data_IF_900975135661
#
_entry.id   IF_900975135661
#
_cell.length_a   1.000
_cell.length_b   1.000
_cell.length_c   1.000
_cell.angle_alpha   90.00
_cell.angle_beta   90.00
_cell.angle_gamma   90.00
#
_symmetry.space_group_name_H-M   'P 1'
#
loop_
_entity.id
_entity.type
_entity.pdbx_description
1 polymer ?
#
# COMPACT_ATOMS: atom_id res chain seq x y z
N UNK A 1 -11.09 44.28 15.96
CA UNK A 1 -11.76 44.86 15.01
C UNK A 1 -10.94 45.08 13.56
N UNK A 2 -9.44 44.86 13.60
CA UNK A 2 -8.69 45.34 12.83
C UNK A 2 -8.73 43.91 10.77
N UNK A 3 -9.63 42.77 11.53
CA UNK A 3 -9.01 41.76 9.88
C UNK A 3 -9.67 42.07 9.22
N UNK A 4 -11.01 42.82 9.33
CA UNK A 4 -11.59 43.02 8.16
C UNK A 4 -11.27 43.96 7.27
N UNK A 5 -10.67 44.57 7.78
CA UNK A 5 -10.16 45.81 6.84
C UNK A 5 -8.85 44.91 5.89
N UNK A 6 -8.25 44.15 7.02
CA UNK A 6 -7.03 43.46 5.77
C UNK A 6 -7.55 42.55 4.66
N UNK A 7 -8.38 42.05 4.63
CA UNK A 7 -9.14 40.92 4.04
C UNK A 7 -10.12 41.71 2.74
N UNK A 8 -10.21 43.42 2.84
CA UNK A 8 -10.84 44.15 1.55
C UNK A 8 -12.22 44.60 2.31
N UNK A 9 -12.45 44.36 3.35
CA UNK A 9 -13.48 44.61 3.95
C UNK A 9 -15.01 44.07 3.17
N UNK A 10 -15.80 44.78 3.96
CA UNK A 10 -17.46 44.13 3.20
C UNK A 10 -17.69 44.21 2.24
N UNK A 11 -17.03 44.91 0.97
CA UNK A 11 -17.38 44.89 -0.62
C UNK A 11 -16.51 43.24 -1.30
N UNK A 12 -15.60 43.11 -0.47
CA UNK A 12 -14.65 41.95 -0.81
C UNK A 12 -15.79 40.62 -0.60
N UNK A 13 -16.34 40.41 0.47
CA UNK A 13 -17.51 39.78 0.74
C UNK A 13 -18.83 39.81 0.02
N UNK A 14 -19.14 40.89 -0.31
CA UNK A 14 -19.79 40.59 -1.46
C UNK A 14 -19.79 40.11 -2.69
N UNK A 15 -18.66 40.44 -3.59
CA UNK A 15 -18.35 40.28 -4.59
C UNK A 15 -17.93 38.37 -4.32
N UNK A 16 -16.74 38.00 -3.47
CA UNK A 16 -17.17 36.36 -2.95
C UNK A 16 -18.30 35.80 -3.45
N UNK A 17 -19.05 36.09 -2.47
CA UNK A 17 -20.91 35.51 -2.72
C UNK A 17 -21.31 35.99 -4.29
N UNK A 18 -21.02 37.08 -4.24
CA UNK A 18 -21.80 36.87 -6.51
C UNK A 18 -20.86 35.88 -7.36
N UNK A 19 -19.82 35.78 -7.09
CA UNK A 19 -18.97 35.28 -7.64
C UNK A 19 -18.94 33.61 -8.35
N UNK A 20 -19.84 32.96 -7.13
CA UNK A 20 -19.73 31.29 -7.21
C UNK A 20 -21.42 31.58 -7.94
N UNK A 21 -21.72 30.59 -8.53
CA UNK A 21 -23.02 30.46 -9.71
C UNK A 21 -23.92 29.60 -8.63
N UNK A 22 -23.02 28.76 -8.15
CA UNK A 22 -24.17 27.68 -6.78
C UNK A 22 -23.01 27.25 -5.51
N UNK A 23 -23.34 26.66 -4.41
CA UNK A 23 -22.90 26.31 -3.44
C UNK A 23 -22.49 24.97 -3.55
N UNK A 24 -23.78 24.37 -4.74
CA UNK A 24 -23.09 22.66 -4.85
C UNK A 24 -21.79 22.18 -5.17
N UNK A 25 -21.29 23.00 -6.00
CA UNK A 25 -19.85 22.69 -6.71
C UNK A 25 -18.67 23.24 -5.31
N UNK A 26 -19.24 23.28 -4.11
CA UNK A 26 -18.14 24.01 -3.42
C UNK A 26 -17.25 23.03 -3.04
N UNK A 27 -17.44 21.37 -3.11
CA UNK A 27 -16.34 20.67 -2.62
C UNK A 27 -15.72 20.52 -4.41
N UNK A 28 -16.23 20.66 -5.17
CA UNK A 28 -15.21 20.56 -6.65
C UNK A 28 -14.11 21.95 -6.54
N UNK A 29 -14.57 22.77 -5.95
CA UNK A 29 -13.51 23.96 -6.13
C UNK A 29 -12.52 24.03 -5.27
N UNK A 30 -13.08 23.33 -3.68
CA UNK A 30 -11.82 23.12 -2.76
C UNK A 30 -10.63 22.09 -3.42
N UNK A 31 -11.35 21.28 -4.19
CA UNK A 31 -10.58 20.44 -4.67
C UNK A 31 -9.12 20.96 -6.02
N UNK A 32 -9.63 21.99 -6.62
CA UNK A 32 -8.77 22.37 -7.75
C UNK A 32 -8.12 23.48 -6.55
N UNK A 33 -8.34 23.75 -5.84
CA UNK A 33 -7.72 24.53 -4.72
C UNK A 33 -6.72 23.65 -4.37
N UNK A 34 -6.95 22.80 -3.53
CA UNK A 34 -6.15 21.88 -3.16
C UNK A 34 -4.86 21.12 -4.46
N UNK A 35 -5.50 21.13 -5.35
CA UNK A 35 -4.35 20.48 -6.32
C UNK A 35 -3.69 21.47 -6.48
N UNK A 36 -3.78 22.89 -7.06
CA UNK A 36 -3.31 24.01 -6.74
C UNK A 36 -1.93 24.19 -5.83
N UNK A 37 -2.69 24.11 -4.70
CA UNK A 37 -1.82 24.46 -3.30
C UNK A 37 -0.54 23.10 -3.55
N UNK A 38 -1.03 21.83 -4.16
CA UNK A 38 -0.27 20.70 -3.94
C UNK A 38 1.15 21.16 -4.80
N UNK A 39 0.71 21.63 -6.35
CA UNK A 39 1.76 21.95 -7.36
C UNK A 39 2.61 22.93 -6.68
N UNK A 40 2.17 23.82 -6.46
CA UNK A 40 2.81 25.35 -5.61
C UNK A 40 3.72 24.89 -4.22
N UNK A 41 3.73 23.68 -3.65
CA UNK A 41 4.39 23.05 -2.44
C UNK A 41 5.29 22.12 -3.37
N UNK A 42 4.81 21.18 -4.16
CA UNK A 42 5.95 20.55 -5.14
C UNK A 42 7.37 21.60 -5.58
N UNK A 43 6.34 22.72 -6.50
CA UNK A 43 7.94 24.06 -6.87
C UNK A 43 8.10 23.92 -5.99
N UNK A 44 7.80 24.67 -4.59
CA UNK A 44 8.68 25.17 -3.51
C UNK A 44 10.10 24.52 -3.27
N UNK A 45 9.70 22.77 -3.25
CA UNK A 45 10.20 21.67 -2.53
C UNK A 45 11.56 21.44 -4.12
N UNK A 46 11.30 21.20 -4.81
CA UNK A 46 12.04 21.21 -6.18
C UNK A 46 12.73 22.35 -6.07
N UNK A 47 12.55 23.59 -6.31
CA UNK A 47 13.71 24.78 -6.29
C UNK A 47 14.44 24.67 -4.85
N UNK A 48 13.96 24.15 -3.69
CA UNK A 48 15.02 24.38 -2.41
C UNK A 48 16.10 23.28 -2.79
N UNK A 49 15.71 21.89 -3.19
CA UNK A 49 16.43 21.13 -3.93
C UNK A 49 17.65 21.00 -4.85
N UNK A 50 17.32 22.23 -6.13
CA UNK A 50 17.73 22.68 -6.98
C UNK A 50 19.09 23.41 -6.36
N UNK A 51 18.47 24.72 -5.97
CA UNK A 51 19.40 25.38 -4.62
C UNK A 51 20.60 24.90 -3.84
N UNK A 52 20.22 23.59 -3.51
CA UNK A 52 21.25 22.80 -2.40
C UNK A 52 22.15 21.96 -3.54
N UNK A 53 21.59 21.52 -4.76
CA UNK A 53 22.67 21.01 -5.90
C UNK A 53 23.50 22.13 -6.41
N UNK A 54 23.61 23.18 -6.70
CA UNK A 54 23.66 23.99 -6.86
C UNK A 54 25.30 24.67 -6.24
N UNK A 55 24.90 24.91 -4.54
CA UNK A 55 25.44 25.10 -4.04
C UNK A 55 27.02 23.98 -3.35
N UNK A 56 26.74 22.82 -3.74
CA UNK A 56 27.28 21.64 -3.52
C UNK A 56 28.55 21.66 -2.46
N UNK A 57 27.45 22.18 -1.77
CA UNK A 57 27.67 22.71 0.32
C UNK A 57 28.07 20.93 1.36
N UNK A 58 27.29 19.76 0.57
CA UNK A 58 26.92 18.50 1.10
C UNK A 58 27.32 17.70 0.08
N UNK A 59 27.43 16.17 0.66
CA UNK A 59 27.83 14.95 -0.42
C UNK A 59 26.19 15.04 -1.41
N UNK A 60 26.77 14.57 -2.52
CA UNK A 60 25.61 14.39 -3.36
C UNK A 60 24.83 13.00 -2.91
N UNK A 61 25.29 12.31 -1.76
CA UNK A 61 23.88 11.22 -1.22
C UNK A 61 23.24 12.31 -0.83
N UNK A 62 23.73 12.70 0.36
CA UNK A 62 22.84 13.78 1.32
C UNK A 62 21.36 14.51 0.26
N UNK A 63 21.93 14.90 -0.48
CA UNK A 63 21.07 16.04 -1.23
C UNK A 63 20.10 15.27 -2.16
N UNK A 64 20.27 14.14 -2.63
CA UNK A 64 19.67 13.26 -3.00
C UNK A 64 18.53 12.71 -2.24
N UNK A 65 18.82 12.43 -0.86
CA UNK A 65 18.29 11.45 -0.35
C UNK A 65 17.30 13.31 0.78
N UNK A 66 17.28 14.20 0.64
CA UNK A 66 17.05 15.01 1.63
C UNK A 66 15.90 15.68 0.04
N UNK A 67 16.22 15.54 -0.85
CA UNK A 67 15.24 15.63 -2.14
C UNK A 67 14.22 14.42 -2.20
N UNK A 68 14.41 13.38 -1.74
CA UNK A 68 13.28 12.02 -1.68
C UNK A 68 12.54 12.44 -0.56
N UNK A 69 12.86 12.87 0.32
CA UNK A 69 12.12 13.17 1.13
C UNK A 69 11.26 14.50 1.49
N UNK A 70 11.67 15.37 0.45
CA UNK A 70 10.89 16.35 0.22
C UNK A 70 9.87 16.08 -0.60
N UNK A 71 9.72 15.39 -1.77
CA UNK A 71 8.68 15.00 -1.93
C UNK A 71 8.34 13.87 -1.80
N UNK A 72 8.00 13.01 -0.98
CA UNK A 72 7.46 12.16 0.32
C UNK A 72 6.30 13.39 0.84
N UNK A 73 7.08 14.03 1.75
CA UNK A 73 6.15 15.35 2.24
C UNK A 73 5.44 15.96 1.53
N UNK A 74 5.31 16.47 0.27
CA UNK A 74 4.40 16.86 -0.49
C UNK A 74 3.07 15.75 -0.73
N UNK A 75 3.31 14.84 -0.94
CA UNK A 75 2.94 13.49 -1.34
C UNK A 75 1.90 13.22 0.20
N UNK A 76 2.77 12.76 0.93
CA UNK A 76 1.65 12.43 2.20
C UNK A 76 1.46 13.79 2.80
N UNK A 77 0.74 14.77 2.69
CA UNK A 77 -0.41 15.90 3.00
C UNK A 77 -1.55 15.55 2.01
N UNK A 78 -1.56 15.28 1.22
CA UNK A 78 -2.39 14.78 0.45
C UNK A 78 -3.43 14.31 0.65
N UNK A 79 -2.73 13.15 1.67
CA UNK A 79 -3.36 11.88 1.74
C UNK A 79 -3.42 11.51 3.73
N UNK A 80 -4.01 12.34 4.15
CA UNK A 80 -4.28 12.37 5.61
C UNK A 80 -5.61 11.42 5.87
N UNK A 81 -5.62 10.46 6.38
CA UNK A 81 -6.37 9.59 6.72
C UNK A 81 -6.21 10.23 8.52
N UNK A 82 -6.81 11.26 8.40
CA UNK A 82 -7.44 11.33 9.75
C UNK A 82 -7.53 10.74 10.90
N UNK A 83 -7.55 11.29 12.31
CA UNK A 83 -8.43 10.37 13.34
C UNK A 83 -9.63 10.01 13.19
N UNK A 84 -9.60 8.93 12.74
CA UNK A 84 -11.39 8.32 12.59
C UNK A 84 -12.60 8.30 14.38
N UNK A 85 -13.47 8.58 14.04
CA UNK A 85 -14.47 8.18 15.07
C UNK A 85 -14.76 6.44 15.48
N UNK A 86 -14.15 6.41 16.66
CA UNK A 86 -14.26 4.86 16.81
C UNK A 86 -15.72 4.49 16.76
N UNK A 87 -16.90 5.03 17.00
CA UNK A 87 -17.94 4.64 16.80
C UNK A 87 -18.20 5.01 14.88
N UNK A 88 -17.35 5.43 13.93
CA UNK A 88 -17.33 4.75 12.03
C UNK A 88 -16.13 3.79 12.26
N UNK A 89 -15.72 3.41 13.24
CA UNK A 89 -15.06 2.18 12.84
C UNK A 89 -15.63 0.94 13.56
N UNK A 90 -16.97 0.91 14.62
CA UNK A 90 -17.03 0.17 15.43
C UNK A 90 -18.31 -0.67 13.93
N UNK A 91 -18.90 0.50 13.33
CA UNK A 91 -19.89 0.16 12.24
C UNK A 91 -19.50 -0.39 11.21
N UNK A 92 -18.30 -0.08 10.45
CA UNK A 92 -18.02 -1.10 9.46
C UNK A 92 -17.36 -2.72 10.18
N UNK A 93 -16.90 -2.51 11.75
CA UNK A 93 -16.41 -4.01 12.07
C UNK A 93 -17.64 -4.38 12.22
N UNK A 94 -18.71 -4.43 12.57
CA UNK A 94 -20.11 -4.77 13.16
C UNK A 94 -20.42 -5.53 11.65
N UNK A 95 -20.64 -4.71 10.53
CA UNK A 95 -20.87 -5.14 9.25
C UNK A 95 -19.82 -6.29 8.97
N UNK A 96 -18.60 -6.34 8.54
CA UNK A 96 -17.66 -7.22 8.62
C UNK A 96 -17.94 -8.57 8.94
N UNK A 97 -18.49 -8.41 10.72
CA UNK A 97 -18.99 -9.42 11.86
C UNK A 97 -19.93 -10.66 11.30
N UNK A 98 -20.84 -9.56 10.96
CA UNK A 98 -22.35 -10.08 10.39
C UNK A 98 -22.09 -10.88 9.02
N UNK A 99 -21.26 -10.52 8.10
CA UNK A 99 -21.29 -11.37 7.18
C UNK A 99 -20.10 -12.48 6.91
N UNK A 100 -19.02 -12.22 8.35
CA UNK A 100 -18.83 -13.89 8.72
C UNK A 100 -19.69 -14.65 9.59
N UNK A 101 -20.16 -14.14 9.80
CA UNK A 101 -21.27 -15.22 10.73
C UNK A 101 -22.24 -15.74 9.79
N UNK A 102 -22.22 -15.35 8.67
CA UNK A 102 -23.22 -15.58 7.78
C UNK A 102 -22.67 -16.67 6.53
N UNK A 103 -21.11 -16.68 7.27
CA UNK A 103 -20.35 -17.50 6.03
C UNK A 103 -20.38 -19.43 6.31
N UNK A 104 -20.43 -20.31 5.76
CA UNK A 104 -20.45 -21.67 6.24
C UNK A 104 -18.77 -22.16 6.55
N UNK A 105 -18.00 -21.51 6.15
CA UNK A 105 -16.50 -21.49 6.19
C UNK A 105 -15.86 -20.74 7.55
N UNK A 106 -15.11 -21.80 7.90
CA UNK A 106 -14.36 -21.53 9.28
C UNK A 106 -13.22 -21.04 8.61
N UNK A 107 -12.74 -20.97 7.78
CA UNK A 107 -11.25 -20.21 6.85
C UNK A 107 -11.94 -18.87 6.89
N UNK A 108 -11.80 -17.67 7.21
CA UNK A 108 -11.91 -16.44 6.98
C UNK A 108 -10.65 -15.37 6.67
N UNK A 109 -9.86 -16.25 5.94
CA UNK A 109 -8.76 -15.59 5.40
C UNK A 109 -8.15 -16.20 4.23
N UNK A 110 -7.27 -16.18 3.65
CA UNK A 110 -6.82 -16.80 2.17
C UNK A 110 -5.80 -18.12 2.94
N UNK A 111 -6.73 -19.44 2.31
CA UNK A 111 -6.35 -20.08 2.73
C UNK A 111 -4.94 -21.03 2.14
N UNK A 112 -4.01 -21.10 2.58
CA UNK A 112 -2.86 -22.34 2.51
C UNK A 112 -2.73 -22.94 1.81
N UNK A 113 -4.17 -24.01 1.94
CA UNK A 113 -3.89 -25.58 1.40
C UNK A 113 -3.24 -26.44 2.20
N UNK A 114 -2.83 -25.77 3.37
CA UNK A 114 -2.60 -27.15 5.07
C UNK A 114 -3.88 -26.93 5.59
N UNK A 115 -4.87 -27.90 5.39
CA UNK A 115 -5.91 -28.17 6.36
C UNK A 115 -5.57 -27.68 7.92
N UNK A 116 -5.05 -28.51 8.63
CA UNK A 116 -4.54 -28.36 9.84
C UNK A 116 -4.44 -26.65 10.45
N UNK A 117 -3.06 -26.21 9.49
CA UNK A 117 -2.75 -24.86 9.22
C UNK A 117 -3.84 -24.11 9.05
N UNK A 118 -4.73 -24.05 8.13
CA UNK A 118 -5.87 -23.13 8.03
C UNK A 118 -7.07 -22.94 9.06
N UNK A 119 -6.75 -24.43 9.56
CA UNK A 119 -8.08 -24.36 10.85
C UNK A 119 -7.24 -23.77 12.25
N UNK A 120 -5.85 -23.70 12.17
CA UNK A 120 -5.23 -22.92 13.47
C UNK A 120 -5.48 -21.31 13.03
N UNK A 121 -4.66 -20.90 12.03
CA UNK A 121 -4.79 -18.99 11.92
C UNK A 121 -6.24 -18.93 10.83
N UNK A 122 -6.97 -19.95 10.82
CA UNK A 122 -8.07 -19.25 10.14
C UNK A 122 -7.77 -18.69 8.57
N UNK A 123 -6.78 -19.07 7.86
CA UNK A 123 -6.50 -18.52 6.73
C UNK A 123 -4.82 -17.45 6.91
N UNK A 124 -4.84 -16.79 5.94
CA UNK A 124 -3.50 -15.47 5.97
C UNK A 124 -4.85 -14.28 5.53
N UNK A 125 -4.60 -13.13 6.79
CA UNK A 125 -5.27 -12.39 6.72
C UNK A 125 -4.68 -10.88 5.85
N UNK A 126 -5.54 -10.38 5.39
CA UNK A 126 -4.79 -9.14 4.97
C UNK A 126 -4.19 -7.52 6.00
N UNK A 127 -3.49 -6.85 6.26
CA UNK A 127 -2.84 -6.15 6.45
C UNK A 127 -2.34 -7.08 8.18
N UNK A 128 -1.94 -8.21 7.96
CA UNK A 128 -0.88 -8.76 8.92
C UNK A 128 0.50 -9.14 8.40
N UNK A 129 1.60 -9.46 9.14
CA UNK A 129 3.46 -9.68 8.49
C UNK A 129 3.29 -11.15 9.10
N UNK A 130 3.05 -11.78 8.22
CA UNK A 130 3.59 -13.34 8.72
C UNK A 130 5.14 -13.64 8.19
N UNK A 131 5.60 -13.92 9.77
CA UNK A 131 7.34 -14.40 9.39
C UNK A 131 7.31 -15.53 9.49
N UNK A 132 7.83 -16.44 8.49
CA UNK A 132 8.32 -17.73 8.44
C UNK A 132 9.90 -18.14 8.84
N UNK A 133 10.28 -18.53 10.11
CA UNK A 133 11.35 -19.11 10.27
C UNK A 133 11.97 -19.97 10.61
N UNK A 134 12.80 -20.55 9.85
CA UNK A 134 13.72 -22.00 10.09
C UNK A 134 14.90 -22.26 9.89
N UNK A 135 15.95 -23.35 10.18
CA UNK A 135 17.18 -23.65 10.25
C UNK A 135 17.00 -23.76 8.59
N UNK A 136 18.51 -23.82 8.35
CA UNK A 136 19.14 -23.78 6.68
C UNK A 136 18.85 -25.36 6.40
N UNK A 137 17.84 -25.74 5.19
CA UNK A 137 18.06 -27.31 5.20
C UNK A 137 16.44 -28.18 5.26
N UNK A 138 15.51 -26.95 6.32
CA UNK A 138 14.54 -27.27 6.51
C UNK A 138 13.58 -27.36 6.01
N UNK A 139 13.55 -26.63 4.69
CA UNK A 139 12.28 -26.64 3.97
C UNK A 139 11.73 -25.45 3.65
N UNK A 140 12.22 -23.85 4.52
CA UNK A 140 11.54 -23.37 4.70
C UNK A 140 11.00 -22.78 2.93
N UNK A 141 11.56 -22.34 2.12
CA UNK A 141 11.49 -21.99 0.77
C UNK A 141 10.46 -23.29 0.03
N UNK A 142 10.55 -24.43 0.03
CA UNK A 142 9.48 -25.34 -0.11
C UNK A 142 8.39 -24.66 0.34
N UNK A 143 8.23 -24.53 1.49
CA UNK A 143 6.93 -24.25 2.64
C UNK A 143 6.34 -23.00 1.60
N UNK A 144 6.63 -22.07 1.54
CA UNK A 144 6.29 -20.77 1.19
C UNK A 144 6.27 -21.19 -0.31
N UNK A 145 6.82 -21.70 -0.96
CA UNK A 145 6.38 -21.73 -2.68
C UNK A 145 5.26 -22.80 -2.46
N UNK A 146 4.73 -23.73 -1.41
CA UNK A 146 3.71 -24.73 -2.12
C UNK A 146 2.25 -23.76 -1.59
N UNK A 147 2.50 -22.94 -0.69
CA UNK A 147 1.47 -22.17 -0.20
C UNK A 147 0.98 -20.84 -1.54
N UNK A 148 2.54 -20.25 -1.66
CA UNK A 148 2.33 -19.34 -2.97
C UNK A 148 1.89 -19.82 -4.40
N UNK A 149 2.15 -21.40 -4.58
CA UNK A 149 1.47 -22.21 -5.57
C UNK A 149 -0.02 -22.61 -5.26
N UNK A 150 -0.56 -23.21 -4.36
CA UNK A 150 -2.01 -23.19 -4.18
C UNK A 150 -2.66 -22.17 -3.67
N UNK A 151 -2.25 -21.15 -3.64
CA UNK A 151 -2.78 -20.13 -3.46
C UNK A 151 -3.15 -19.26 -5.23
N UNK A 152 -2.38 -19.37 -6.35
CA UNK A 152 -2.19 -19.00 -7.23
C UNK A 152 -2.79 -20.05 -8.30
N UNK A 153 -2.76 -21.26 -8.15
CA UNK A 153 -3.57 -22.05 -9.11
C UNK A 153 -5.03 -22.58 -8.14
N UNK A 154 -5.19 -22.62 -7.09
CA UNK A 154 -6.34 -23.30 -6.57
C UNK A 154 -7.11 -22.05 -6.40
N UNK A 155 -6.75 -20.62 -5.34
CA UNK A 155 -7.86 -19.93 -5.43
C UNK A 155 -7.45 -18.75 -6.18
N UNK A 156 -6.95 -18.70 -7.31
CA UNK A 156 -6.59 -17.99 -8.70
C UNK A 156 -6.41 -16.36 -8.06
N UNK A 157 -5.68 -16.50 -7.00
CA UNK A 157 -5.42 -15.41 -6.71
C UNK A 157 -4.07 -14.93 -7.22
N UNK A 158 -3.48 -13.12 -7.92
CA UNK A 158 -2.20 -13.14 -7.71
C UNK A 158 -1.46 -13.12 -6.42
N UNK A 159 0.27 -13.87 -6.49
CA UNK A 159 1.44 -14.20 -5.55
C UNK A 159 2.03 -13.37 -6.20
N UNK A 160 2.97 -12.40 -5.41
CA UNK A 160 4.48 -11.58 -5.88
C UNK A 160 5.21 -12.59 -5.05
N UNK A 161 6.50 -13.08 -5.32
CA UNK A 161 7.50 -13.59 -5.12
C UNK A 161 8.75 -12.92 -5.05
N UNK A 162 9.29 -12.86 -3.93
CA UNK A 162 10.97 -12.00 -3.73
C UNK A 162 11.75 -13.10 -3.16
N UNK A 163 12.67 -13.23 -4.20
CA UNK A 163 13.72 -14.51 -3.95
C UNK A 163 15.22 -13.65 -3.64
N UNK A 164 15.70 -13.54 -3.03
CA UNK A 164 17.01 -13.05 -2.94
C UNK A 164 18.10 -14.28 -2.98
N UNK A 165 18.00 -15.62 -2.73
CA UNK A 165 19.19 -16.78 -2.84
C UNK A 165 18.83 -17.64 -3.85
N UNK A 166 17.46 -17.74 -4.26
CA UNK A 166 17.66 -18.59 -5.49
C UNK A 166 16.96 -17.62 -6.60
N UNK A 167 17.63 -18.05 -7.80
CA UNK A 167 17.04 -17.26 -9.26
C UNK A 167 15.67 -18.07 -9.87
N UNK A 168 15.26 -17.26 -10.49
CA UNK A 168 13.40 -17.30 -10.76
C UNK A 168 13.57 -18.30 -11.90
N UNK A 169 14.24 -19.01 -12.36
CA UNK A 169 14.47 -20.52 -13.02
C UNK A 169 14.42 -21.76 -11.74
N UNK A 170 15.34 -21.66 -11.28
CA UNK A 170 15.38 -22.81 -9.96
C UNK A 170 14.15 -22.73 -8.75
N UNK A 171 13.19 -21.70 -8.85
CA UNK A 171 12.33 -21.61 -8.32
C UNK A 171 10.77 -22.30 -9.07
N UNK A 172 11.01 -21.64 -10.26
CA UNK A 172 9.83 -22.35 -11.07
C UNK A 172 10.23 -23.99 -11.30
N UNK A 173 11.09 -24.51 -11.47
CA UNK A 173 11.65 -26.03 -11.63
C UNK A 173 10.86 -26.38 -10.59
N UNK A 174 10.77 -26.03 -9.44
CA UNK A 174 10.17 -26.45 -8.08
C UNK A 174 9.05 -26.37 -7.98
N UNK A 175 8.23 -25.86 -8.45
CA UNK A 175 7.06 -25.30 -8.72
C UNK A 175 6.08 -26.26 -9.54
N UNK A 176 7.36 -27.14 -10.61
CA UNK A 176 6.59 -27.62 -11.62
C UNK A 176 7.07 -29.01 -10.85
N UNK A 177 7.83 -29.24 -10.24
CA UNK A 177 8.24 -30.72 -9.77
C UNK A 177 6.78 -31.06 -8.48
N UNK A 178 6.74 -29.86 -7.74
CA UNK A 178 5.58 -29.99 -6.82
C UNK A 178 4.42 -30.47 -7.64
N UNK A 179 4.15 -29.93 -8.76
CA UNK A 179 2.24 -29.49 -8.96
C UNK A 179 2.37 -30.87 -10.04
N UNK A 180 3.18 -31.42 -10.71
CA UNK A 180 3.57 -32.57 -11.65
C UNK A 180 4.14 -33.98 -10.74
N UNK A 181 4.10 -34.05 -9.41
CA UNK A 181 5.04 -34.83 -8.71
C UNK A 181 5.97 -35.72 -9.29
N UNK A 182 6.84 -35.05 -10.00
CA UNK A 182 7.94 -35.37 -10.28
C UNK A 182 9.27 -35.25 -9.69
N UNK A 183 10.19 -36.38 -10.32
CA UNK A 183 11.22 -35.89 -9.72
C UNK A 183 12.21 -34.49 -9.51
N UNK A 184 12.73 -33.68 -8.62
CA UNK A 184 13.42 -32.79 -9.20
C UNK A 184 14.51 -32.77 -9.70
N UNK A 185 15.37 -34.44 -9.67
CA UNK A 185 16.30 -34.86 -10.58
C UNK A 185 16.44 -34.84 -12.02
N UNK A 186 15.11 -35.75 -12.57
CA UNK A 186 14.43 -35.11 -13.32
C UNK A 186 14.56 -34.10 -14.02
N UNK A 187 13.39 -33.29 -13.64
CA UNK A 187 13.33 -32.22 -14.12
C UNK A 187 14.84 -31.51 -14.29
N UNK A 188 16.14 -31.55 -13.61
CA UNK A 188 17.24 -30.89 -13.82
C UNK A 188 18.14 -31.67 -14.92
N UNK A 189 18.08 -32.55 -14.86
CA UNK A 189 18.67 -34.12 -16.31
C UNK A 189 17.92 -34.16 -17.39
N UNK A 190 16.76 -33.87 -17.52
CA UNK A 190 15.76 -34.03 -18.68
C UNK A 190 15.66 -35.36 -18.80
N UNK A 191 15.31 -36.24 -17.87
CA UNK A 191 15.19 -37.28 -18.01
C UNK A 191 13.55 -37.51 -17.72
#
# INVERSE_FOLDING_TARGET
>A
QGDLQTIGGLSYLVEIVNSVPTSANAEYYAKIVAEKAMLRRLIAKLTESVNLAYEASQPADEIIARAEKGLIDVSENANRNGFKNIRDVLNINFGNLEARSQQTSDITGIATGYRDLDHMTTGLHEEELIILAARPAVGKTAFALNIAQNIGTKLDKTVAIFSLEMGAESLVDRMLAAEGLVESHSIRTGQ
#
